data_IF_955849042465
#
_entry.id   IF_955849042465
#
_cell.length_a   1.000
_cell.length_b   1.000
_cell.length_c   1.000
_cell.angle_alpha   90.00
_cell.angle_beta   90.00
_cell.angle_gamma   90.00
#
_symmetry.space_group_name_H-M   'P 1'
#
loop_
_entity.id
_entity.type
_entity.pdbx_description
1 polymer ?
#
# COMPACT_ATOMS: atom_id res chain seq x y z
N UNK A 1 16.59 15.54 -2.16
CA UNK A 1 15.31 15.24 -2.86
C UNK A 1 14.33 15.00 -1.77
N UNK A 2 13.21 15.48 -1.36
CA UNK A 2 12.22 14.89 -0.95
C UNK A 2 11.46 14.00 -0.77
N UNK A 3 11.50 12.92 -0.21
CA UNK A 3 10.97 11.76 -0.83
C UNK A 3 9.64 11.67 -0.45
N UNK A 4 8.34 12.44 -0.75
CA UNK A 4 7.09 12.52 0.03
C UNK A 4 6.19 11.31 -0.12
N UNK A 5 6.10 10.51 0.89
CA UNK A 5 5.38 9.31 0.96
C UNK A 5 4.20 10.26 1.27
N UNK A 6 3.22 10.57 0.20
CA UNK A 6 2.00 10.55 0.14
C UNK A 6 1.13 9.96 0.98
N UNK A 7 0.95 8.72 1.48
CA UNK A 7 0.27 8.04 2.64
C UNK A 7 1.14 7.99 3.79
N UNK A 8 1.63 8.86 4.38
CA UNK A 8 2.72 8.63 5.39
C UNK A 8 1.42 8.86 6.91
N UNK A 9 1.21 7.92 7.55
CA UNK A 9 0.23 7.75 8.83
C UNK A 9 -0.95 7.28 8.45
N UNK A 10 -0.98 7.02 7.01
CA UNK A 10 -2.43 5.76 6.64
C UNK A 10 -2.52 4.76 6.68
N UNK A 11 -3.54 4.02 7.04
CA UNK A 11 -4.07 2.48 7.45
C UNK A 11 -4.31 2.52 5.76
N UNK A 12 -4.43 1.23 5.35
CA UNK A 12 -5.29 0.70 4.07
C UNK A 12 -5.44 -0.64 4.23
N UNK A 13 -6.49 -1.28 4.23
CA UNK A 13 -6.96 -2.94 3.66
C UNK A 13 -6.93 -3.29 2.68
N UNK A 14 -6.27 -4.03 2.09
CA UNK A 14 -6.53 -4.46 0.95
C UNK A 14 -6.67 -6.07 0.87
N UNK A 15 -7.86 -6.57 0.02
CA UNK A 15 -8.18 -7.79 0.09
C UNK A 15 -7.87 -8.55 -1.53
N UNK A 16 -7.83 -9.37 -1.31
CA UNK A 16 -7.36 -10.20 -2.20
C UNK A 16 -6.14 -10.47 -2.78
N UNK A 17 -4.92 -9.62 -1.64
CA UNK A 17 -3.66 -9.23 -1.76
C UNK A 17 -2.62 -10.46 -2.29
N UNK A 18 -2.99 -11.74 -3.00
CA UNK A 18 -2.02 -12.67 -3.31
C UNK A 18 -1.95 -12.41 -4.22
N UNK A 19 -2.22 -11.98 -5.08
CA UNK A 19 -2.64 -11.95 -6.85
C UNK A 19 -2.85 -10.67 -7.50
N UNK A 20 -2.56 -10.71 -8.86
CA UNK A 20 -3.39 -9.51 -9.63
C UNK A 20 -2.94 -8.01 -9.54
N UNK A 21 -4.58 -7.38 -8.93
CA UNK A 21 -4.82 -6.04 -9.00
C UNK A 21 -4.37 -5.93 -7.79
N UNK A 22 -4.87 -7.02 -6.54
CA UNK A 22 -4.84 -6.62 -5.47
C UNK A 22 -3.37 -6.68 -4.72
N UNK A 23 -2.33 -7.61 -5.25
CA UNK A 23 -0.98 -7.57 -5.18
C UNK A 23 -0.46 -6.16 -5.96
N UNK A 24 -0.76 -6.10 -7.09
CA UNK A 24 0.13 -4.19 -7.35
C UNK A 24 -0.61 -3.62 -6.57
N UNK A 25 -1.74 -3.35 -6.24
CA UNK A 25 -2.42 -2.38 -5.19
C UNK A 25 -1.19 -2.37 -3.96
N UNK A 26 -1.41 -3.29 -3.20
CA UNK A 26 -0.32 -3.65 -1.66
C UNK A 26 0.52 -2.86 -1.80
N UNK A 27 1.36 -3.38 -3.17
CA UNK A 27 2.68 -3.18 -3.04
C UNK A 27 2.66 -1.14 -3.39
N UNK A 28 2.27 -1.08 -4.07
CA UNK A 28 2.18 0.49 -4.50
C UNK A 28 1.25 1.28 -3.20
N UNK A 29 0.90 1.08 -2.35
CA UNK A 29 0.41 1.82 -1.35
C UNK A 29 1.19 1.54 0.02
N UNK A 30 1.98 0.33 -0.14
CA UNK A 30 3.24 0.39 0.66
C UNK A 30 4.30 1.72 0.35
N UNK A 31 4.86 1.44 -0.92
CA UNK A 31 5.70 2.48 -1.83
C UNK A 31 5.40 4.01 -1.36
N UNK A 32 4.15 4.36 -1.19
CA UNK A 32 3.58 5.35 -0.79
C UNK A 32 3.58 5.99 0.62
N UNK A 33 3.66 5.03 1.43
CA UNK A 33 3.95 5.02 3.01
C UNK A 33 2.99 4.69 3.72
N UNK A 34 1.89 3.72 3.01
CA UNK A 34 0.70 3.21 3.75
C UNK A 34 0.77 2.06 4.61
N UNK A 35 0.70 1.85 6.06
CA UNK A 35 0.80 0.97 6.47
C UNK A 35 -0.22 -0.07 6.21
N UNK A 36 -0.25 -1.35 5.68
CA UNK A 36 -1.27 -2.06 4.85
C UNK A 36 -1.43 -3.41 5.21
N UNK A 37 -2.97 -3.71 5.96
CA UNK A 37 -3.01 -4.79 6.14
C UNK A 37 -3.69 -5.60 4.69
N UNK A 38 -3.47 -7.12 5.05
CA UNK A 38 -2.93 -7.79 3.67
C UNK A 38 -4.28 -9.30 3.89
N UNK A 39 -5.68 -9.53 3.16
CA UNK A 39 -6.19 -10.27 3.53
C UNK A 39 -6.99 -11.22 1.89
#
# INVERSE_FOLDING_TARGET
>A
MIMSNELSGKTALVTGSTSGIGKAAAVKLAALGAHVVLT
#
